data_IF_811804570387
#
_entry.id   IF_811804570387
#
_cell.length_a   1.000
_cell.length_b   1.000
_cell.length_c   1.000
_cell.angle_alpha   90.00
_cell.angle_beta   90.00
_cell.angle_gamma   90.00
#
_symmetry.space_group_name_H-M   'P 1'
#
loop_
_entity.id
_entity.type
_entity.pdbx_description
1 polymer ?
#
# COMPACT_ATOMS: atom_id res chain seq x y z
N UNK A 1 13.23 8.79 -11.25
CA UNK A 1 12.70 7.74 -10.41
C UNK A 1 11.38 7.63 -10.39
N UNK A 2 10.99 6.49 -9.78
CA UNK A 2 9.89 5.66 -9.58
C UNK A 2 9.14 6.86 -8.23
N UNK A 3 8.54 7.36 -8.60
CA UNK A 3 7.81 8.36 -7.51
C UNK A 3 7.85 7.21 -6.19
N UNK A 4 8.17 8.04 -4.95
CA UNK A 4 7.83 7.87 -3.61
C UNK A 4 6.63 7.42 -3.28
N UNK A 5 6.15 6.19 -3.04
CA UNK A 5 4.58 5.70 -2.74
C UNK A 5 4.00 7.13 -1.90
N UNK A 6 3.50 7.47 -1.57
CA UNK A 6 3.03 8.61 -0.96
C UNK A 6 1.96 7.67 0.08
N UNK A 7 1.85 8.75 1.37
CA UNK A 7 0.97 8.18 2.33
C UNK A 7 -0.49 7.23 1.53
N UNK A 8 -0.90 8.13 0.70
CA UNK A 8 -2.14 8.55 0.34
C UNK A 8 -2.30 7.23 -1.34
N UNK A 9 -1.22 7.07 -1.68
CA UNK A 9 -1.19 5.86 -2.60
C UNK A 9 -0.89 4.51 -1.85
N UNK A 10 -0.25 4.77 -1.24
CA UNK A 10 0.04 3.11 0.09
C UNK A 10 -1.64 2.78 0.59
N UNK A 11 -2.51 3.71 1.22
CA UNK A 11 -4.28 3.77 1.71
C UNK A 11 -5.08 3.21 0.59
N UNK A 12 -4.79 3.57 -0.46
CA UNK A 12 -5.32 3.50 -1.30
C UNK A 12 -4.77 2.00 -2.40
N UNK A 13 -3.88 1.58 -2.14
CA UNK A 13 -3.79 0.22 -2.68
C UNK A 13 -4.22 -0.76 -1.61
N UNK A 14 -3.87 -0.56 -0.05
CA UNK A 14 -4.73 -1.18 0.33
C UNK A 14 -6.18 -1.36 0.59
N UNK A 15 -6.88 -0.37 0.26
CA UNK A 15 -8.10 -0.27 0.21
C UNK A 15 -8.43 -1.35 -0.93
N UNK A 16 -7.97 -1.16 -2.16
CA UNK A 16 -7.72 -2.19 -3.55
C UNK A 16 -7.87 -3.64 -3.10
N UNK A 17 -6.57 -4.25 -2.09
CA UNK A 17 -6.61 -4.98 -2.12
C UNK A 17 -7.58 -5.55 -1.62
N UNK A 18 -8.15 -4.85 -0.39
CA UNK A 18 -8.96 -5.52 0.60
C UNK A 18 -10.27 -5.47 -0.09
N UNK A 19 -11.14 -4.76 -1.07
CA UNK A 19 -11.86 -4.70 -1.78
C UNK A 19 -11.70 -6.23 -2.74
N UNK A 20 -10.34 -6.54 -3.18
CA UNK A 20 -10.49 -7.53 -4.30
C UNK A 20 -10.64 -8.95 -3.66
N UNK A 21 -10.00 -8.89 -2.18
CA UNK A 21 -10.23 -10.08 -1.92
C UNK A 21 -11.22 -10.39 -0.88
N UNK A 22 -12.09 -9.51 -0.69
CA UNK A 22 -13.22 -9.62 0.50
C UNK A 22 -14.39 -9.62 -0.66
N UNK A 23 -14.01 -9.28 -2.02
CA UNK A 23 -15.10 -9.63 -2.92
C UNK A 23 -16.19 -8.34 -3.12
N UNK A 24 -16.10 -7.32 -2.11
CA UNK A 24 -16.83 -6.58 -1.85
C UNK A 24 -16.33 -5.20 -2.52
N UNK A 25 -17.14 -4.61 -3.14
CA UNK A 25 -16.80 -2.91 -3.83
C UNK A 25 -16.57 -2.29 -2.70
N UNK A 26 -17.76 -2.23 -1.99
CA UNK A 26 -18.24 -1.23 -0.76
C UNK A 26 -18.62 -2.23 0.57
N UNK A 27 -17.60 -1.81 2.02
CA UNK A 27 -18.60 -2.50 2.88
C UNK A 27 -19.84 -2.09 3.17
N UNK A 28 -20.88 -2.97 3.78
CA UNK A 28 -22.14 -3.02 4.60
C UNK A 28 -21.29 -2.11 5.99
N UNK A 29 -22.69 -1.10 6.02
CA UNK A 29 -22.28 0.12 7.63
C UNK A 29 -21.84 -0.66 8.75
N UNK A 30 -22.29 -2.22 8.98
CA UNK A 30 -21.84 -3.05 9.87
C UNK A 30 -20.82 -3.68 9.86
N UNK A 31 -20.01 -3.85 8.84
CA UNK A 31 -18.92 -4.28 8.65
C UNK A 31 -17.67 -2.96 8.32
N UNK A 32 -18.30 -2.01 8.47
CA UNK A 32 -17.14 -0.51 8.29
C UNK A 32 -16.15 -0.84 8.61
N UNK A 33 -16.32 -0.67 10.19
CA UNK A 33 -14.77 -0.98 11.01
C UNK A 33 -13.87 -2.00 10.98
N UNK A 34 -14.55 -3.17 10.71
CA UNK A 34 -13.58 -4.17 10.04
C UNK A 34 -12.85 -4.19 8.63
N UNK A 35 -13.25 -3.99 7.99
CA UNK A 35 -13.05 -3.03 6.54
C UNK A 35 -11.72 -2.15 6.54
N UNK A 36 -12.16 -1.12 7.47
CA UNK A 36 -11.20 0.09 7.54
C UNK A 36 -10.01 -0.51 8.62
N UNK A 37 -10.31 -0.93 9.49
CA UNK A 37 -9.25 -2.28 10.24
C UNK A 37 -8.40 -2.81 9.40
N UNK A 38 -8.59 -3.08 8.55
CA UNK A 38 -8.06 -4.29 7.34
C UNK A 38 -6.97 -3.53 6.49
N UNK A 39 -7.93 -2.38 5.94
CA UNK A 39 -7.23 -1.20 5.01
C UNK A 39 -6.50 -0.85 5.87
N UNK A 40 -6.50 -0.05 7.08
CA UNK A 40 -5.36 0.60 8.05
C UNK A 40 -4.47 -0.67 8.54
N UNK A 41 -3.91 -1.34 8.71
CA UNK A 41 -3.15 -3.03 9.11
C UNK A 41 -2.15 -3.31 8.00
N UNK A 42 -3.13 -3.24 6.66
CA UNK A 42 -2.29 -3.66 5.40
C UNK A 42 -1.24 -2.41 5.17
N UNK A 43 -2.07 -1.34 5.55
CA UNK A 43 -0.99 0.51 4.68
C UNK A 43 -0.05 0.21 5.77
N UNK A 44 -0.08 -0.39 7.14
CA UNK A 44 1.21 -0.40 8.53
C UNK A 44 2.10 -1.26 7.70
N UNK A 45 1.82 -2.60 7.27
CA UNK A 45 2.68 -3.60 6.64
C UNK A 45 3.39 -3.15 5.77
N UNK A 46 2.42 -2.15 4.65
CA UNK A 46 3.09 -1.63 3.46
C UNK A 46 4.43 -0.53 3.81
N UNK A 47 4.37 0.42 4.53
CA UNK A 47 5.12 1.36 5.08
C UNK A 47 6.27 0.69 5.53
N UNK A 48 6.16 -0.71 5.98
CA UNK A 48 7.07 -1.09 7.04
C UNK A 48 7.92 -1.72 5.72
N UNK A 49 7.23 -2.41 5.01
CA UNK A 49 7.86 -3.24 3.62
C UNK A 49 9.12 -1.78 2.97
N UNK A 50 8.54 -0.85 2.31
CA UNK A 50 9.21 0.65 1.60
C UNK A 50 9.95 1.03 2.62
N UNK A 51 10.18 1.03 4.25
CA UNK A 51 10.95 1.41 5.11
C UNK A 51 11.96 0.51 4.87
N UNK A 52 11.63 -0.72 4.19
CA UNK A 52 13.11 -1.65 4.43
C UNK A 52 13.32 -2.20 3.14
N UNK A 53 12.60 -1.75 2.19
CA UNK A 53 13.16 -2.36 0.76
C UNK A 53 14.69 -1.46 0.64
N UNK A 54 15.34 -2.40 0.79
CA UNK A 54 16.87 -2.35 -0.51
C UNK A 54 16.35 -1.94 -1.61
N UNK A 55 16.40 -0.95 -2.10
CA UNK A 55 16.76 -0.99 -4.12
C UNK A 55 18.04 -1.77 -4.92
N UNK A 56 18.37 -2.64 -4.54
CA UNK A 56 19.71 -2.87 -5.61
C UNK A 56 19.86 -2.69 -6.69
N UNK A 57 19.59 -1.58 -7.12
CA UNK A 57 19.63 -0.81 -8.75
C UNK A 57 19.83 0.57 -9.23
N UNK A 58 19.97 1.36 -8.39
CA UNK A 58 20.72 3.05 -8.58
C UNK A 58 22.17 2.68 -8.90
N UNK A 59 22.85 1.49 -9.90
CA UNK A 59 24.49 1.63 -9.62
C UNK A 59 24.08 1.63 -10.98
N UNK A 60 25.03 3.05 -11.62
CA UNK A 60 25.46 2.55 -12.92
C UNK A 60 24.63 3.74 -13.82
N UNK A 61 25.25 5.24 -13.70
CA UNK A 61 25.09 6.39 -14.97
C UNK A 61 26.14 7.73 -14.46
N UNK A 62 27.65 7.08 -14.22
CA UNK A 62 28.42 8.41 -14.59
C UNK A 62 28.24 8.89 -16.00
N UNK A 63 27.67 9.90 -15.93
CA UNK A 63 27.82 10.46 -17.11
C UNK A 63 29.24 10.98 -17.60
N UNK A 64 29.62 10.33 -19.09
CA UNK A 64 30.99 10.07 -19.86
C UNK A 64 31.50 12.15 -19.89
#
# INVERSE_FOLDING_TARGET
MPEEATEDDIRAAALQYVRKVSGFRAPAEHNREVFERAVDEIADATRALLAHLEVRGAGARKPA
#
